data_IF_930607528455
#
_entry.id   IF_930607528455
#
_cell.length_a   1.000
_cell.length_b   1.000
_cell.length_c   1.000
_cell.angle_alpha   90.00
_cell.angle_beta   90.00
_cell.angle_gamma   90.00
#
_symmetry.space_group_name_H-M   'P 1'
#
loop_
_entity.id
_entity.type
_entity.pdbx_description
1 polymer ?
#
# COMPACT_ATOMS: atom_id res chain seq x y z
N UNK A 1 15.01 -11.40 -14.34
CA UNK A 1 14.33 -9.91 -14.15
C UNK A 1 12.68 -9.39 -14.32
N UNK A 2 12.44 -9.14 -12.84
CA UNK A 2 11.15 -8.61 -13.01
C UNK A 2 11.12 -7.17 -12.75
N UNK A 3 11.15 -6.54 -14.08
CA UNK A 3 10.22 -5.66 -14.55
C UNK A 3 11.04 -4.40 -14.36
N UNK A 4 11.14 -3.53 -15.42
CA UNK A 4 11.23 -2.22 -15.60
C UNK A 4 10.54 -1.35 -15.07
N UNK A 5 10.71 -0.43 -14.56
CA UNK A 5 10.31 1.15 -14.48
C UNK A 5 9.57 1.16 -15.52
N UNK A 6 8.03 1.49 -15.00
CA UNK A 6 7.39 2.11 -16.02
C UNK A 6 6.28 3.27 -14.92
N UNK A 7 7.15 4.25 -15.35
CA UNK A 7 5.55 5.55 -15.58
C UNK A 7 5.70 6.29 -13.99
N UNK A 8 6.83 7.27 -14.25
CA UNK A 8 6.05 8.76 -13.01
C UNK A 8 4.86 8.95 -13.52
N UNK A 9 3.29 8.64 -13.73
CA UNK A 9 2.22 8.80 -13.42
C UNK A 9 1.69 9.14 -12.36
N UNK A 10 1.93 10.29 -12.11
CA UNK A 10 1.05 10.88 -10.54
C UNK A 10 0.13 9.65 -9.40
N UNK A 11 1.35 8.79 -9.03
CA UNK A 11 0.72 7.23 -8.17
C UNK A 11 -0.31 8.64 -6.99
N UNK A 12 -1.83 8.43 -7.11
CA UNK A 12 -2.11 9.35 -6.27
C UNK A 12 -2.70 8.01 -5.14
N UNK A 13 -2.22 7.98 -3.74
CA UNK A 13 -2.32 6.76 -2.99
C UNK A 13 -3.95 6.95 -2.91
N UNK A 14 -4.44 5.96 -2.52
CA UNK A 14 -5.52 5.72 -1.91
C UNK A 14 -6.21 6.55 -1.07
N UNK A 15 -7.22 6.94 -0.68
CA UNK A 15 -7.63 8.33 0.75
C UNK A 15 -7.59 7.04 2.17
N UNK A 16 -8.46 6.37 1.21
CA UNK A 16 -9.13 4.89 2.13
C UNK A 16 -7.68 4.54 2.90
N UNK A 17 -6.39 4.16 1.90
CA UNK A 17 -5.30 3.74 2.72
C UNK A 17 -4.87 4.73 3.69
N UNK A 18 -4.58 5.80 3.29
CA UNK A 18 -3.55 6.93 4.14
C UNK A 18 -4.36 7.59 5.31
N UNK A 19 -5.86 7.22 5.27
CA UNK A 19 -6.95 7.25 6.82
C UNK A 19 -6.55 6.39 7.18
N UNK A 20 -6.42 4.95 6.96
CA UNK A 20 -6.69 3.96 8.28
C UNK A 20 -5.07 3.97 8.42
N UNK A 21 -3.49 4.02 7.94
CA UNK A 21 -2.57 4.22 8.30
C UNK A 21 -2.94 5.33 9.58
N UNK A 22 -3.20 6.55 9.50
CA UNK A 22 -3.57 7.40 10.32
C UNK A 22 -3.90 7.24 11.81
N UNK A 23 -5.08 6.05 11.28
CA UNK A 23 -5.62 5.74 12.72
C UNK A 23 -4.74 4.51 13.27
N UNK A 24 -4.38 4.03 13.04
CA UNK A 24 -3.34 2.82 13.34
C UNK A 24 -1.75 3.37 13.26
N UNK A 25 -1.72 4.76 13.21
CA UNK A 25 -0.54 5.57 13.92
C UNK A 25 0.64 4.92 13.01
N UNK A 26 0.80 4.12 12.10
CA UNK A 26 1.74 3.36 10.92
C UNK A 26 2.03 4.32 9.87
N UNK A 27 1.42 5.48 9.72
CA UNK A 27 1.67 6.51 8.60
C UNK A 27 3.35 6.78 8.75
N UNK A 28 4.07 6.79 9.82
CA UNK A 28 5.31 6.51 9.84
C UNK A 28 6.17 5.74 9.11
N UNK A 29 5.97 4.23 9.03
CA UNK A 29 6.39 3.43 8.15
C UNK A 29 6.38 3.91 7.46
N UNK A 30 5.01 4.00 6.42
CA UNK A 30 4.83 4.40 5.19
C UNK A 30 5.67 5.22 4.35
N UNK A 31 5.53 6.28 5.37
CA UNK A 31 6.40 7.42 4.83
C UNK A 31 7.48 7.06 4.57
N UNK A 32 8.06 6.74 5.20
CA UNK A 32 9.66 6.21 5.28
C UNK A 32 10.01 4.70 4.61
N UNK A 33 8.97 4.20 4.06
CA UNK A 33 9.33 2.87 2.93
C UNK A 33 9.52 3.47 1.62
N UNK A 34 9.90 3.02 1.02
CA UNK A 34 10.82 2.68 -0.45
C UNK A 34 9.65 3.30 -1.39
N UNK A 35 10.05 4.21 -2.39
CA UNK A 35 8.81 4.60 -3.20
C UNK A 35 8.14 3.03 -4.15
N UNK A 36 8.70 2.60 -4.51
CA UNK A 36 8.86 1.25 -5.38
C UNK A 36 7.76 0.00 -4.19
N UNK A 37 8.21 -0.37 -3.03
CA UNK A 37 7.21 -0.64 -1.96
C UNK A 37 5.98 0.02 -2.41
N UNK A 38 5.47 1.35 -2.25
CA UNK A 38 4.61 1.98 -2.18
C UNK A 38 3.42 2.03 -3.30
N UNK A 39 4.44 1.43 -4.62
CA UNK A 39 4.17 1.49 -5.95
C UNK A 39 3.29 0.19 -5.88
N UNK A 40 4.30 -1.37 -5.63
CA UNK A 40 3.80 -2.59 -5.42
C UNK A 40 2.13 -2.36 -4.72
N UNK A 41 2.11 -1.90 -3.50
CA UNK A 41 1.68 -1.96 -2.81
C UNK A 41 0.09 -1.17 -3.77
N UNK A 42 -0.26 -0.01 -3.73
CA UNK A 42 -0.79 0.34 -4.66
C UNK A 42 -1.89 -0.03 -5.29
N UNK A 43 -0.80 -0.83 -6.15
CA UNK A 43 -1.14 -1.17 -7.39
C UNK A 43 -1.70 -2.59 -7.62
N UNK A 44 -1.24 -3.27 -6.09
CA UNK A 44 -1.88 -4.82 -5.56
C UNK A 44 -3.61 -4.39 -5.15
N UNK A 45 -3.63 -3.01 -4.53
CA UNK A 45 -4.59 -2.25 -3.96
C UNK A 45 -6.06 -2.11 -5.03
N UNK A 46 -5.49 -1.97 -6.20
CA UNK A 46 -6.21 -1.17 -6.82
C UNK A 46 -6.63 -1.79 -8.13
N UNK A 47 -5.84 -3.38 -8.23
CA UNK A 47 -5.76 -4.83 -8.81
C UNK A 47 -7.20 -5.44 -8.46
N UNK A 48 -7.52 -4.92 -6.82
CA UNK A 48 -9.38 -5.60 -6.16
C UNK A 48 -10.11 -4.64 -6.69
N UNK A 49 -11.05 -5.51 -7.78
CA UNK A 49 -12.35 -5.42 -7.89
C UNK A 49 -13.53 -4.61 -6.97
N UNK A 50 -13.74 -5.74 -6.28
CA UNK A 50 -14.63 -5.80 -5.03
C UNK A 50 -14.21 -4.66 -3.64
N UNK A 51 -15.04 -3.52 -3.38
CA UNK A 51 -14.32 -2.73 -2.89
C UNK A 51 -14.15 -3.70 -1.18
N UNK A 52 -14.61 -4.88 -0.52
CA UNK A 52 -14.44 -5.46 0.41
C UNK A 52 -12.86 -6.40 0.18
N UNK A 53 -12.43 -6.41 -1.08
CA UNK A 53 -11.42 -7.33 -0.97
C UNK A 53 -10.10 -6.35 -0.81
N UNK A 54 -10.86 -4.79 -1.60
CA UNK A 54 -10.00 -3.54 -1.41
C UNK A 54 -10.03 -3.59 0.08
N UNK A 55 -10.68 -2.96 0.72
CA UNK A 55 -10.83 -2.99 2.42
C UNK A 55 -9.61 -3.51 3.18
N UNK A 56 -9.81 -5.07 3.07
CA UNK A 56 -8.92 -6.70 3.18
C UNK A 56 -7.57 -5.79 3.34
N UNK A 57 -7.31 -5.64 1.25
CA UNK A 57 -5.63 -5.17 1.19
C UNK A 57 -5.51 -4.18 1.92
N UNK A 58 -6.11 -3.55 2.75
CA UNK A 58 -5.61 -2.20 3.05
C UNK A 58 -5.33 -2.31 4.63
N UNK A 59 -6.18 -2.79 5.19
CA UNK A 59 -6.19 -3.74 6.57
C UNK A 59 -4.77 -4.59 6.56
N UNK A 60 -4.36 -5.63 5.88
CA UNK A 60 -3.65 -5.82 5.55
C UNK A 60 -2.45 -5.15 5.51
N UNK A 61 -1.97 -4.26 4.99
CA UNK A 61 -1.10 -3.16 4.90
C UNK A 61 -0.57 -2.47 5.98
N UNK A 62 -2.18 -2.15 6.31
CA UNK A 62 -2.11 -1.75 8.00
C UNK A 62 -1.48 -2.65 8.74
N UNK A 63 -1.99 -3.53 8.95
CA UNK A 63 -1.16 -4.53 10.25
C UNK A 63 -0.04 -4.57 10.26
N UNK A 64 0.32 -4.68 8.79
CA UNK A 64 1.89 -5.16 8.54
C UNK A 64 2.76 -4.13 8.51
N UNK A 65 2.57 -2.91 8.34
CA UNK A 65 2.45 -1.50 9.20
C UNK A 65 3.10 -0.76 10.18
N UNK A 66 1.76 -1.37 11.18
CA UNK A 66 1.58 -1.26 13.13
C UNK A 66 2.85 -2.40 13.12
N UNK A 67 2.97 -3.50 12.78
CA UNK A 67 4.16 -4.56 13.01
C UNK A 67 5.69 -4.06 12.22
N UNK A 68 5.66 -3.16 12.02
CA UNK A 68 6.82 -2.78 11.11
C UNK A 68 7.60 -4.23 9.83
N UNK A 69 6.84 -4.51 9.35
CA UNK A 69 6.66 -5.16 8.20
C UNK A 69 6.49 -4.97 7.21
N UNK A 70 7.37 -5.54 6.28
CA UNK A 70 6.91 -5.09 4.63
C UNK A 70 5.77 -6.01 4.23
N UNK A 71 4.64 -5.81 3.53
CA UNK A 71 4.09 -6.85 2.91
C UNK A 71 4.30 -7.49 1.13
N UNK A 72 4.61 -8.43 1.24
CA UNK A 72 4.77 -8.52 -0.03
C UNK A 72 3.26 -9.83 -0.61
N UNK A 73 2.95 -8.81 -2.15
CA UNK A 73 1.90 -9.34 -2.74
C UNK A 73 1.65 -10.99 -2.71
N UNK A 74 0.87 -11.83 -1.47
CA UNK A 74 0.78 -13.12 -1.85
C UNK A 74 -0.24 -13.33 -2.99
#
# INVERSE_FOLDING_TARGET
MRQSLKSEGCMREPKELLEALQIARASSFWFDSTSTYKENIVHWIRKARRKATRAKRIDAVVDHCVRGEMLFEQ
#
